data_IF_143214094469
#
_entry.id   IF_143214094469
#
_cell.length_a   1.000
_cell.length_b   1.000
_cell.length_c   1.000
_cell.angle_alpha   90.00
_cell.angle_beta   90.00
_cell.angle_gamma   90.00
#
_symmetry.space_group_name_H-M   'P 1'
#
loop_
_entity.id
_entity.type
_entity.pdbx_description
1 polymer ?
#
# COMPACT_ATOMS: atom_id res chain seq x y z
N UNK A 1 -2.84 -15.03 14.64
CA UNK A 1 -3.68 -15.82 13.74
C UNK A 1 -2.70 -15.43 12.60
N UNK A 2 -1.99 -16.87 12.01
CA UNK A 2 -1.32 -16.55 10.38
C UNK A 2 -2.42 -15.86 9.56
N UNK A 3 -2.73 -14.91 8.93
CA UNK A 3 -3.12 -14.76 7.84
C UNK A 3 -3.65 -15.95 7.12
N UNK A 4 -5.11 -16.13 6.21
CA UNK A 4 -5.07 -17.06 5.92
C UNK A 4 -4.44 -17.09 4.18
N UNK A 5 -4.29 -18.10 3.42
CA UNK A 5 -3.37 -18.92 2.59
C UNK A 5 -4.06 -18.02 1.48
N UNK A 6 -3.74 -16.77 0.91
CA UNK A 6 -4.03 -16.22 -0.37
C UNK A 6 -3.36 -16.56 -1.24
N UNK A 7 -3.79 -17.35 -2.37
CA UNK A 7 -3.18 -18.02 -3.56
C UNK A 7 -3.46 -17.09 -4.34
N UNK A 8 -3.92 -15.43 -4.38
CA UNK A 8 -4.21 -14.97 -5.77
C UNK A 8 -3.24 -13.52 -5.63
N UNK A 9 -2.68 -13.77 -4.89
CA UNK A 9 -1.80 -12.61 -4.32
C UNK A 9 -2.42 -11.32 -4.01
N UNK A 10 -2.67 -11.42 -2.83
CA UNK A 10 -3.32 -10.72 -2.31
C UNK A 10 -3.27 -9.53 -1.79
N UNK A 11 -3.68 -8.09 -1.61
CA UNK A 11 -3.15 -7.18 -0.77
C UNK A 11 -2.31 -7.14 0.60
N UNK A 12 -0.75 -7.19 0.71
CA UNK A 12 0.02 -6.96 1.75
C UNK A 12 0.24 -6.12 1.86
N UNK A 13 0.45 -5.12 1.70
CA UNK A 13 0.25 -3.88 2.05
C UNK A 13 0.57 -2.52 1.06
N UNK A 14 0.43 -1.52 0.97
CA UNK A 14 0.51 -0.28 0.07
C UNK A 14 1.77 0.79 0.40
N UNK A 15 2.64 1.11 0.14
CA UNK A 15 3.79 1.75 0.61
C UNK A 15 3.13 3.47 0.84
N UNK A 16 2.80 3.86 1.82
CA UNK A 16 2.67 5.41 1.73
C UNK A 16 4.31 6.08 1.93
N UNK A 17 4.20 7.02 1.09
CA UNK A 17 5.92 7.21 1.38
C UNK A 17 5.47 8.90 1.05
N UNK A 18 6.41 9.07 2.31
CA UNK A 18 6.50 10.81 3.14
C UNK A 18 7.81 10.87 2.80
N UNK A 19 7.83 12.79 3.35
CA UNK A 19 9.24 13.73 3.71
C UNK A 19 9.28 13.47 4.65
N UNK A 20 8.33 13.60 5.46
CA UNK A 20 8.46 14.22 6.83
C UNK A 20 7.56 12.81 7.87
N UNK A 21 7.97 11.62 7.89
CA UNK A 21 8.06 10.18 8.53
C UNK A 21 7.57 10.20 10.03
N UNK A 22 7.99 11.48 11.20
CA UNK A 22 7.63 11.50 12.07
C UNK A 22 6.12 11.94 12.51
N UNK A 23 5.97 13.26 11.35
CA UNK A 23 5.14 14.14 11.44
C UNK A 23 3.57 13.37 10.92
N UNK A 24 4.29 12.53 9.80
CA UNK A 24 2.89 11.97 9.06
C UNK A 24 2.69 10.80 10.55
N UNK A 25 3.20 10.21 11.29
CA UNK A 25 3.05 9.04 11.93
C UNK A 25 2.15 9.96 13.15
N UNK A 26 2.52 11.09 13.69
CA UNK A 26 1.23 12.00 14.44
C UNK A 26 0.13 12.07 13.66
N UNK A 27 -0.17 12.11 12.61
CA UNK A 27 -1.28 12.49 11.93
C UNK A 27 -2.23 10.89 12.08
N UNK A 28 -1.46 10.19 11.63
CA UNK A 28 -2.59 8.66 11.83
C UNK A 28 -2.50 7.78 13.13
N UNK A 29 -1.67 8.30 14.11
CA UNK A 29 -2.32 8.49 15.45
C UNK A 29 -3.21 9.56 16.03
N UNK A 30 -3.54 10.05 15.69
CA UNK A 30 -4.76 11.16 15.53
C UNK A 30 -5.95 11.00 15.06
N UNK A 31 -6.08 9.91 13.93
CA UNK A 31 -6.61 9.05 13.03
C UNK A 31 -7.02 8.10 13.91
N UNK A 32 -6.80 8.01 14.81
CA UNK A 32 -6.90 6.89 16.31
C UNK A 32 -5.92 5.12 15.64
N UNK A 33 -5.48 5.35 14.43
CA UNK A 33 -4.55 4.41 14.62
C UNK A 33 -3.44 4.29 15.92
N UNK A 34 -2.90 2.46 16.01
CA UNK A 34 -1.87 2.49 16.98
C UNK A 34 -0.68 2.01 15.83
N UNK A 35 0.17 2.28 15.44
CA UNK A 35 1.30 2.32 14.62
C UNK A 35 2.55 1.30 15.58
N UNK A 36 2.85 0.16 15.01
CA UNK A 36 4.05 -0.10 15.37
C UNK A 36 5.28 0.41 15.50
N UNK A 37 5.83 -0.39 16.36
CA UNK A 37 7.62 0.73 16.54
C UNK A 37 8.34 0.83 15.07
N UNK A 38 8.95 1.91 15.52
CA UNK A 38 9.60 2.34 14.35
C UNK A 38 10.58 1.36 13.98
N UNK A 39 10.79 1.20 12.29
CA UNK A 39 12.14 0.58 11.63
C UNK A 39 12.83 0.62 11.25
N UNK A 40 13.65 0.09 10.52
CA UNK A 40 14.64 1.13 9.65
C UNK A 40 15.46 -0.33 8.53
N UNK A 41 15.05 -0.09 7.11
CA UNK A 41 15.46 -0.89 6.04
C UNK A 41 17.30 -0.87 6.04
N UNK A 42 17.88 -1.60 5.65
CA UNK A 42 19.32 -2.05 5.22
C UNK A 42 19.52 -0.81 3.87
N UNK A 43 18.56 -0.70 3.40
CA UNK A 43 18.55 0.87 2.03
C UNK A 43 18.33 1.96 2.46
N UNK A 44 18.37 2.26 3.83
CA UNK A 44 17.97 3.61 3.96
C UNK A 44 16.91 4.76 4.56
N UNK A 45 15.75 3.66 4.55
CA UNK A 45 14.52 3.93 4.75
C UNK A 45 14.01 3.70 6.42
N UNK A 46 13.40 4.52 6.92
CA UNK A 46 12.44 4.23 8.07
C UNK A 46 11.20 3.89 7.50
N UNK A 47 10.58 3.06 8.36
CA UNK A 47 9.13 2.70 8.65
C UNK A 47 8.50 2.44 9.71
N UNK A 48 6.99 2.82 9.75
CA UNK A 48 6.46 1.79 11.06
C UNK A 48 4.99 1.74 10.20
N UNK A 49 4.37 0.58 10.93
CA UNK A 49 2.68 -0.69 9.87
C UNK A 49 2.20 -0.19 10.88
N UNK A 50 0.86 0.33 10.26
CA UNK A 50 -0.90 0.45 10.70
C UNK A 50 -1.55 -1.62 10.30
N UNK A 51 -1.09 -2.31 11.31
CA UNK A 51 -1.35 -3.80 11.39
C UNK A 51 -2.69 -4.09 11.30
N UNK A 52 -3.49 -4.66 10.57
CA UNK A 52 -4.79 -5.57 10.59
C UNK A 52 -4.32 -6.79 10.72
N UNK A 53 -5.92 -6.87 10.52
CA UNK A 53 -5.78 -8.93 10.53
C UNK A 53 -4.81 -9.52 9.15
N UNK A 54 -4.88 -8.82 8.19
CA UNK A 54 -4.29 -9.56 6.92
C UNK A 54 -3.39 -8.83 6.01
N UNK A 55 -3.23 -7.56 6.36
CA UNK A 55 -2.83 -6.44 5.32
C UNK A 55 -2.07 -5.60 6.49
N UNK A 56 -1.54 -4.67 5.91
CA UNK A 56 -1.24 -3.27 6.77
C UNK A 56 -1.15 -1.89 5.75
N UNK A 57 -1.20 -0.82 6.40
CA UNK A 57 -0.11 0.17 5.50
C UNK A 57 1.54 0.56 6.29
N UNK A 58 2.01 0.51 5.07
CA UNK A 58 3.49 1.21 5.67
C UNK A 58 3.87 2.33 5.65
N UNK A 59 3.93 2.93 6.48
CA UNK A 59 4.29 4.40 6.40
C UNK A 59 5.55 4.06 6.11
N UNK A 60 6.28 4.65 5.15
CA UNK A 60 7.65 4.69 4.54
C UNK A 60 8.45 6.27 4.25
N UNK A 61 9.32 6.69 4.96
CA UNK A 61 10.01 8.05 4.67
C UNK A 61 11.70 7.68 4.51
N UNK A 62 12.50 8.41 4.33
CA UNK A 62 14.08 8.52 4.08
C UNK A 62 14.52 8.71 5.25
N UNK A 63 15.13 7.80 5.82
CA UNK A 63 16.26 8.06 6.78
C UNK A 63 17.49 8.57 6.40
N UNK A 64 18.46 7.91 5.48
CA UNK A 64 19.76 8.13 5.03
C UNK A 64 20.11 7.67 3.63
N UNK A 65 19.53 8.26 3.15
CA UNK A 65 19.90 8.68 1.76
C UNK A 65 21.36 8.20 1.11
N UNK A 66 22.23 8.05 2.15
CA UNK A 66 23.37 7.71 1.46
C UNK A 66 23.89 6.05 1.31
N UNK A 67 22.44 5.49 1.75
CA UNK A 67 22.33 3.73 1.73
C UNK A 67 21.53 3.52 0.90
N UNK A 68 20.97 4.29 -0.17
CA UNK A 68 20.16 3.99 -1.09
C UNK A 68 20.93 3.23 -2.34
N UNK A 69 21.82 2.98 -2.68
CA UNK A 69 22.68 1.92 -3.32
C UNK A 69 22.81 0.65 -3.02
N UNK A 70 22.27 0.22 -1.22
CA UNK A 70 22.29 -0.97 -0.63
C UNK A 70 21.49 -1.92 -1.34
N UNK A 71 21.55 -3.13 -1.49
CA UNK A 71 20.75 -4.38 -2.16
C UNK A 71 20.59 -4.31 -3.10
N UNK A 72 21.53 -3.71 -3.55
CA UNK A 72 21.04 -3.84 -5.38
C UNK A 72 20.28 -5.08 -5.93
N UNK A 73 19.32 -5.11 -6.93
CA UNK A 73 19.30 -6.16 -7.80
C UNK A 73 19.36 -5.81 -8.73
N UNK A 74 21.00 -6.18 -9.49
CA UNK A 74 20.58 -5.68 -11.25
C UNK A 74 21.40 -3.97 -11.17
N UNK A 75 20.26 -3.49 -11.89
CA UNK A 75 20.64 -1.67 -11.93
C UNK A 75 19.46 -1.08 -10.44
N UNK A 76 17.95 -2.27 -10.25
CA UNK A 76 17.07 -1.68 -9.30
C UNK A 76 18.06 -1.31 -7.60
N UNK A 77 17.78 -0.38 -6.75
CA UNK A 77 17.87 0.00 -6.03
C UNK A 77 17.13 0.79 -5.04
N UNK A 78 16.35 0.04 -4.45
CA UNK A 78 15.08 -0.12 -3.76
C UNK A 78 14.96 1.51 -2.82
N UNK A 79 15.58 1.91 -2.29
CA UNK A 79 16.23 3.46 -1.61
C UNK A 79 16.29 4.32 -3.19
N UNK A 80 17.16 3.73 -3.55
CA UNK A 80 17.16 4.91 -5.38
C UNK A 80 15.47 4.91 -5.47
N UNK A 81 14.69 3.98 -5.77
CA UNK A 81 13.36 3.80 -6.52
C UNK A 81 12.28 4.72 -5.32
N UNK A 82 12.44 4.66 -3.86
CA UNK A 82 11.94 5.26 -3.45
C UNK A 82 11.94 7.16 -3.28
N UNK A 83 13.40 6.91 -2.97
CA UNK A 83 14.08 8.53 -3.34
C UNK A 83 13.66 9.32 -4.17
N UNK A 84 13.60 8.68 -5.96
CA UNK A 84 12.98 9.14 -6.72
C UNK A 84 11.29 9.47 -6.87
N UNK A 85 10.81 8.36 -6.11
CA UNK A 85 9.16 8.46 -5.86
C UNK A 85 8.64 10.04 -5.57
N UNK A 86 10.01 10.36 -4.19
CA UNK A 86 9.85 11.32 -3.51
C UNK A 86 10.59 12.69 -3.95
N UNK A 87 11.07 12.21 -4.94
CA UNK A 87 11.57 13.81 -5.83
C UNK A 87 10.47 14.05 -6.11
N UNK A 88 8.89 13.71 -6.70
CA UNK A 88 8.12 14.20 -7.30
C UNK A 88 7.43 14.49 -6.35
N UNK A 89 6.58 13.41 -5.24
CA UNK A 89 5.48 13.35 -4.66
C UNK A 89 5.42 12.82 -3.29
N UNK A 90 4.93 12.92 -2.38
CA UNK A 90 4.21 11.90 -1.72
C UNK A 90 3.13 11.08 -1.77
N UNK A 91 2.96 9.99 -1.40
CA UNK A 91 1.43 9.20 -1.95
C UNK A 91 1.96 7.69 -1.51
N UNK A 92 1.11 7.18 -2.76
CA UNK A 92 1.23 5.22 -2.64
C UNK A 92 2.03 5.29 -3.50
N UNK A 93 3.39 5.00 -3.29
CA UNK A 93 4.88 4.66 -4.43
C UNK A 93 4.70 3.34 -4.14
N UNK A 94 4.13 2.17 -4.66
CA UNK A 94 4.15 1.09 -4.59
C UNK A 94 3.23 0.28 -3.52
N UNK A 95 2.85 -1.13 -4.35
CA UNK A 95 1.43 -2.03 -3.32
C UNK A 95 2.01 -3.06 -3.41
N UNK A 96 2.80 -3.82 -2.26
CA UNK A 96 3.01 -4.99 -2.36
C UNK A 96 2.14 -6.53 -2.36
N UNK A 97 1.84 -7.17 -3.17
CA UNK A 97 1.01 -8.48 -2.88
C UNK A 97 1.52 -9.69 -2.19
N UNK A 98 0.78 -10.55 -1.37
CA UNK A 98 0.95 -12.12 -0.72
C UNK A 98 1.54 -12.39 -1.67
N UNK A 99 2.97 -13.05 -0.92
CA UNK A 99 3.32 -13.89 -1.38
C UNK A 99 3.65 -15.40 -0.55
N UNK A 100 3.77 -16.79 -0.47
CA UNK A 100 4.48 -17.74 0.64
C UNK A 100 5.59 -18.56 0.17
N UNK A 101 5.85 -18.50 -1.66
CA UNK A 101 6.71 -18.57 -1.66
C UNK A 101 7.28 -17.81 -3.37
N UNK A 102 8.25 -16.65 -2.63
CA UNK A 102 8.40 -15.80 -3.11
C UNK A 102 9.42 -15.67 -5.02
N UNK A 103 10.15 -17.26 -4.69
CA UNK A 103 10.94 -17.15 -5.28
C UNK A 103 9.93 -18.07 -6.87
N UNK A 104 9.12 -19.48 -6.08
CA UNK A 104 7.79 -19.99 -7.11
C UNK A 104 7.09 -18.90 -7.91
N UNK A 105 6.64 -18.40 -7.03
CA UNK A 105 5.80 -16.86 -7.92
C UNK A 105 5.99 -16.14 -8.66
N UNK A 106 7.44 -16.08 -8.43
CA UNK A 106 8.35 -14.82 -9.06
C UNK A 106 8.48 -15.52 -10.53
N UNK A 107 8.96 -16.78 -10.78
CA UNK A 107 8.85 -17.50 -11.58
C UNK A 107 7.84 -18.08 -12.53
N UNK A 108 6.68 -18.31 -11.65
CA UNK A 108 5.25 -18.43 -12.43
C UNK A 108 4.76 -17.15 -13.18
N UNK A 109 5.25 -15.35 -12.73
CA UNK A 109 4.73 -14.42 -13.12
C UNK A 109 6.00 -13.98 -13.91
N UNK A 110 6.79 -14.22 -14.25
CA UNK A 110 7.89 -13.85 -14.94
C UNK A 110 7.26 -14.74 -16.62
N UNK A 111 7.02 -16.02 -16.09
CA UNK A 111 6.10 -16.95 -17.83
C UNK A 111 4.80 -16.91 -17.56
N UNK A 112 4.32 -15.65 -16.82
CA UNK A 112 2.97 -14.97 -17.68
C UNK A 112 3.30 -13.92 -17.73
N UNK A 113 4.51 -13.44 -18.71
CA UNK A 113 4.92 -12.32 -19.10
C UNK A 113 5.21 -11.08 -18.26
N UNK A 114 5.25 -10.84 -17.17
CA UNK A 114 5.74 -9.82 -15.90
C UNK A 114 7.20 -9.12 -16.35
N UNK A 115 6.71 -8.05 -16.23
CA UNK A 115 8.84 -7.43 -16.39
C UNK A 115 9.31 -7.51 -14.92
N UNK A 116 10.28 -7.77 -14.96
CA UNK A 116 10.84 -7.98 -13.43
C UNK A 116 12.31 -7.55 -13.26
N UNK A 117 12.92 -7.20 -12.20
CA UNK A 117 13.77 -6.91 -12.21
C UNK A 117 14.81 -7.74 -11.14
N UNK A 118 14.10 -9.12 -10.57
CA UNK A 118 14.30 -10.17 -9.82
C UNK A 118 13.67 -10.08 -8.56
N UNK A 119 14.88 -11.21 -7.82
CA UNK A 119 14.48 -11.40 -6.59
C UNK A 119 15.43 -10.00 -5.76
N UNK A 120 14.73 -9.74 -4.34
CA UNK A 120 15.13 -9.12 -3.51
C UNK A 120 15.03 -9.65 -2.07
N UNK A 121 16.39 -10.36 -1.20
CA UNK A 121 16.45 -11.24 -0.17
C UNK A 121 16.81 -9.98 1.03
N UNK A 122 16.10 -9.53 2.39
CA UNK A 122 16.66 -8.47 2.97
C UNK A 122 16.21 -9.27 4.71
N UNK A 123 17.05 -8.49 5.44
CA UNK A 123 16.60 -8.44 6.97
C UNK A 123 16.67 -7.55 7.71
N UNK A 124 15.49 -6.98 8.74
CA UNK A 124 15.10 -6.34 9.19
C UNK A 124 15.04 -6.03 10.49
N UNK A 125 16.07 -5.14 11.40
CA UNK A 125 16.33 -5.96 13.04
C UNK A 125 14.51 -4.77 13.58
N UNK A 126 14.16 -5.41 14.73
CA UNK A 126 12.84 -5.12 14.89
C UNK A 126 12.85 -5.16 16.78
N UNK A 127 11.95 -4.59 17.27
CA UNK A 127 11.89 -5.03 19.13
C UNK A 127 10.26 -5.42 19.03
N UNK A 128 9.91 -6.94 19.43
CA UNK A 128 8.54 -7.29 19.94
C UNK A 128 7.96 -6.37 21.08
N UNK A 129 6.68 -6.83 20.83
CA UNK A 129 5.79 -5.38 22.36
C UNK A 129 6.36 -6.11 23.84
N UNK A 130 7.33 -7.21 23.54
CA UNK A 130 7.63 -7.02 24.85
C UNK A 130 9.35 -6.58 25.21
N UNK A 131 9.78 -6.08 24.54
CA UNK A 131 11.20 -5.70 24.00
C UNK A 131 12.01 -6.47 23.83
N UNK A 132 11.80 -7.66 23.06
CA UNK A 132 12.45 -8.20 22.75
C UNK A 132 13.02 -8.28 21.41
N UNK A 133 14.31 -8.37 21.15
CA UNK A 133 15.24 -8.17 19.76
C UNK A 133 14.88 -9.43 18.79
N UNK A 134 14.43 -8.83 17.73
CA UNK A 134 14.37 -10.05 16.66
C UNK A 134 14.55 -9.40 15.40
N UNK A 135 14.53 -10.39 14.15
CA UNK A 135 14.69 -9.68 12.57
C UNK A 135 13.45 -10.74 11.71
N UNK A 136 13.28 -9.44 11.43
CA UNK A 136 12.33 -9.88 10.06
C UNK A 136 12.59 -10.27 9.10
N UNK A 137 12.54 -11.58 8.29
CA UNK A 137 13.26 -11.98 7.33
C UNK A 137 12.23 -11.75 5.63
N UNK A 138 12.42 -11.56 4.75
CA UNK A 138 11.62 -11.14 3.46
C UNK A 138 12.15 -11.29 2.42
N UNK A 139 11.45 -12.27 1.45
CA UNK A 139 11.87 -12.12 0.08
C UNK A 139 10.55 -11.38 -0.60
N UNK A 140 11.46 -10.31 -1.60
CA UNK A 140 10.60 -9.90 -2.95
C UNK A 140 10.47 -10.42 -4.02
N UNK A 141 10.12 -10.29 -4.93
CA UNK A 141 9.97 -10.58 -5.86
C UNK A 141 9.73 -9.15 -6.79
N UNK A 142 10.20 -8.42 -7.96
CA UNK A 142 10.34 -7.33 -7.95
C UNK A 142 9.43 -6.87 -9.52
N UNK A 143 8.60 -6.47 -9.36
CA UNK A 143 7.62 -6.30 -11.00
C UNK A 143 7.47 -5.04 -10.78
N UNK A 144 8.72 -4.01 -11.16
CA UNK A 144 8.60 -2.68 -11.61
C UNK A 144 8.45 -2.30 -13.08
N UNK A 145 7.52 -1.53 -13.63
CA UNK A 145 7.67 -1.73 -14.94
C UNK A 145 7.27 -0.25 -15.16
N UNK A 146 7.45 0.75 -15.84
CA UNK A 146 7.74 1.76 -15.71
C UNK A 146 6.64 2.24 -16.63
N UNK A 147 5.92 1.45 -17.68
CA UNK A 147 5.05 2.03 -18.34
C UNK A 147 3.89 2.25 -17.86
N UNK A 148 3.77 1.69 -16.83
CA UNK A 148 2.37 1.46 -15.86
C UNK A 148 2.13 2.71 -14.46
N UNK A 149 3.37 3.95 -15.12
CA UNK A 149 3.33 4.54 -13.89
C UNK A 149 3.38 4.34 -12.70
N UNK A 150 2.97 4.23 -11.36
CA UNK A 150 2.89 4.15 -10.67
C UNK A 150 2.13 3.21 -9.56
N UNK A 151 1.72 2.39 -10.42
CA UNK A 151 0.97 0.61 -10.31
C UNK A 151 1.83 0.06 -10.52
N UNK A 152 2.92 -0.11 -10.55
CA UNK A 152 3.54 -1.72 -10.26
C UNK A 152 3.56 -2.39 -9.00
N UNK A 153 4.44 -3.34 -9.18
CA UNK A 153 3.83 -4.14 -7.73
C UNK A 153 5.44 -4.83 -7.61
N UNK A 154 5.33 -5.32 -6.30
CA UNK A 154 5.89 -6.51 -5.59
C UNK A 154 5.67 -7.28 -4.82
N UNK A 155 5.95 -8.97 -5.15
CA UNK A 155 5.04 -9.88 -4.14
C UNK A 155 6.38 -9.90 -2.83
N UNK A 156 5.95 -10.43 -1.80
CA UNK A 156 6.25 -10.14 -0.38
C UNK A 156 5.99 -11.15 0.51
N UNK A 157 7.46 -12.05 0.55
CA UNK A 157 6.98 -13.50 1.20
C UNK A 157 7.90 -13.20 2.64
N UNK A 158 6.92 -12.70 3.48
CA UNK A 158 7.43 -12.84 5.09
C UNK A 158 7.84 -14.11 5.28
N UNK A 159 8.87 -14.69 5.76
CA UNK A 159 9.58 -15.99 6.20
C UNK A 159 9.00 -15.96 7.89
N UNK A 160 9.04 -14.97 8.68
CA UNK A 160 8.73 -14.89 9.94
C UNK A 160 7.40 -14.07 10.15
N UNK A 161 6.28 -14.58 9.49
CA UNK A 161 4.67 -13.86 9.82
C UNK A 161 4.46 -13.75 11.37
N UNK A 162 5.17 -14.81 12.72
CA UNK A 162 4.60 -14.65 13.52
C UNK A 162 5.19 -13.46 14.09
N UNK A 163 6.24 -12.41 13.34
CA UNK A 163 7.19 -11.10 13.88
C UNK A 163 6.03 -9.89 13.20
N UNK A 164 5.47 -10.05 11.85
CA UNK A 164 4.36 -9.31 11.36
C UNK A 164 3.30 -9.35 11.79
N UNK A 165 2.57 -10.49 12.09
CA UNK A 165 1.07 -10.28 12.35
C UNK A 165 1.22 -10.75 14.08
N UNK A 166 1.34 -9.91 14.68
CA UNK A 166 1.78 -9.21 15.98
C UNK A 166 -0.18 -9.02 16.78
N UNK A 167 -0.70 -9.70 17.14
CA UNK A 167 -1.56 -9.26 17.82
C UNK A 167 -2.09 -8.26 18.42
N UNK A 168 -1.51 -7.69 19.32
CA UNK A 168 -0.92 -6.05 19.57
C UNK A 168 -0.76 -4.87 19.03
N UNK A 169 -0.55 -5.17 17.67
CA UNK A 169 -0.12 -4.35 16.76
C UNK A 169 -1.67 -4.03 15.87
N UNK A 170 -2.61 -5.33 15.88
CA UNK A 170 -3.46 -4.90 14.97
C UNK A 170 -5.05 -4.63 15.49
N UNK A 171 -4.77 -3.83 17.07
CA UNK A 171 -5.66 -3.22 17.82
C UNK A 171 -5.75 -1.53 17.61
N UNK A 172 -6.77 -1.10 16.71
CA UNK A 172 -6.51 0.44 16.81
C UNK A 172 -7.82 0.72 17.15
N UNK A 173 -7.46 1.84 17.85
CA UNK A 173 -8.43 3.09 18.86
C UNK A 173 -9.55 3.19 18.03
N UNK A 174 -9.57 3.66 16.51
CA UNK A 174 -10.46 3.53 15.72
C UNK A 174 -11.20 2.59 15.18
N UNK A 175 -10.86 0.97 15.66
CA UNK A 175 -11.66 0.33 15.25
C UNK A 175 -11.42 -0.37 14.08
N UNK A 176 -10.51 0.06 13.06
CA UNK A 176 -10.15 -0.78 11.67
C UNK A 176 -9.28 -1.67 11.72
N UNK A 177 -9.86 -2.59 10.62
CA UNK A 177 -9.86 -3.95 10.81
C UNK A 177 -9.02 -4.75 9.16
N UNK A 178 -9.14 -3.81 8.51
CA UNK A 178 -8.46 -4.38 7.50
C UNK A 178 -8.28 -3.29 6.41
N UNK A 179 -7.70 -3.67 5.20
CA UNK A 179 -7.45 -2.85 4.02
C UNK A 179 -8.75 -3.49 2.94
N UNK A 180 -9.32 -3.02 2.28
CA UNK A 180 -10.29 -3.76 1.44
C UNK A 180 -10.54 -3.30 -0.11
N UNK A 181 -9.44 -2.37 -0.04
CA UNK A 181 -9.43 -1.81 -1.22
C UNK A 181 -8.25 -0.77 -1.70
N UNK A 182 -7.67 -0.32 -2.86
CA UNK A 182 -6.72 0.31 -3.36
C UNK A 182 -6.96 0.93 -4.88
N UNK A 183 -7.29 2.10 -4.95
CA UNK A 183 -7.98 3.06 -6.20
C UNK A 183 -6.86 3.91 -6.36
N UNK A 184 -6.87 3.21 -8.38
CA UNK A 184 -5.94 4.24 -9.15
C UNK A 184 -6.21 4.65 -10.16
N UNK A 185 -6.06 5.90 -10.44
CA UNK A 185 -6.40 7.25 -11.72
C UNK A 185 -6.00 6.76 -12.90
N UNK A 186 -5.84 6.67 -13.74
CA UNK A 186 -5.80 5.96 -14.76
C UNK A 186 -5.79 7.22 -16.03
N UNK A 187 -4.67 8.48 -16.57
CA UNK A 187 -4.80 9.19 -17.54
C UNK A 187 -5.36 9.01 -18.45
N UNK A 188 -5.78 7.99 -19.50
CA UNK A 188 -6.18 7.71 -20.44
C UNK A 188 -7.35 6.09 -20.59
N UNK A 189 -7.94 5.53 -21.54
CA UNK A 189 -8.25 4.18 -21.86
C UNK A 189 -6.97 3.47 -21.98
N UNK A 190 -5.85 3.91 -22.45
CA UNK A 190 -4.94 2.79 -23.13
C UNK A 190 -3.97 2.67 -21.45
N UNK A 191 -3.65 3.43 -20.76
CA UNK A 191 -3.64 2.93 -19.58
C UNK A 191 -4.25 2.13 -18.41
N UNK A 192 -5.57 2.42 -18.51
CA UNK A 192 -6.53 1.80 -18.17
C UNK A 192 -6.61 0.56 -18.47
N UNK A 193 -6.19 0.30 -20.25
CA UNK A 193 -6.41 -1.46 -20.48
C UNK A 193 -4.96 -1.56 -20.07
N UNK A 194 -3.83 -1.32 -20.32
CA UNK A 194 -2.47 -1.63 -19.71
C UNK A 194 -2.60 -2.26 -18.08
N UNK A 195 -3.27 -1.31 -17.38
CA UNK A 195 -3.56 -1.88 -15.69
C UNK A 195 -4.06 -3.05 -16.02
N UNK A 196 -5.58 -3.09 -16.40
CA UNK A 196 -6.62 -4.07 -16.44
C UNK A 196 -5.75 -5.40 -16.79
N UNK A 197 -4.93 -5.40 -17.94
CA UNK A 197 -4.04 -6.65 -18.72
C UNK A 197 -3.13 -7.03 -18.09
N UNK A 198 -2.27 -5.97 -16.87
CA UNK A 198 -1.32 -6.70 -15.80
C UNK A 198 -2.26 -7.28 -14.81
N UNK A 199 -3.14 -6.98 -13.99
CA UNK A 199 -3.95 -7.69 -13.45
C UNK A 199 -4.99 -9.12 -13.53
N UNK A 200 -5.00 -9.46 -15.39
CA UNK A 200 -5.35 -10.15 -15.91
C UNK A 200 -4.02 -11.24 -16.00
N UNK A 201 -2.75 -10.84 -16.04
CA UNK A 201 -1.27 -11.78 -15.48
C UNK A 201 -1.46 -12.17 -14.06
N UNK A 202 -1.92 -11.04 -13.35
CA UNK A 202 -1.81 -11.65 -11.60
C UNK A 202 -2.81 -12.52 -11.57
N UNK A 203 -3.93 -12.25 -11.87
CA UNK A 203 -5.39 -12.98 -11.34
C UNK A 203 -5.97 -14.00 -12.02
N UNK A 204 -5.71 -13.56 -13.37
CA UNK A 204 -6.45 -14.29 -14.50
C UNK A 204 -7.53 -13.89 -14.56
N UNK A 205 -8.06 -13.57 -16.20
CA UNK A 205 -9.11 -12.96 -17.14
C UNK A 205 -10.62 -12.79 -16.24
N UNK A 206 -11.08 -13.80 -15.56
CA UNK A 206 -12.20 -14.01 -14.83
C UNK A 206 -12.01 -13.47 -13.53
N UNK A 207 -10.92 -12.89 -13.18
CA UNK A 207 -11.09 -11.99 -11.64
C UNK A 207 -10.79 -10.55 -11.79
N UNK A 208 -11.11 -9.90 -13.36
CA UNK A 208 -10.57 -8.52 -13.64
C UNK A 208 -11.99 -8.13 -14.48
N UNK A 209 -12.99 -7.47 -13.90
CA UNK A 209 -14.17 -6.82 -14.23
C UNK A 209 -13.64 -5.53 -15.33
N UNK A 210 -13.64 -5.79 -16.38
CA UNK A 210 -13.49 -4.36 -17.52
C UNK A 210 -14.73 -3.59 -17.97
N UNK A 211 -15.04 -1.89 -17.44
CA UNK A 211 -16.22 -1.80 -17.71
C UNK A 211 -15.69 -0.16 -18.25
N UNK A 212 -17.25 0.73 -18.49
CA UNK A 212 -16.90 2.18 -19.44
C UNK A 212 -16.30 2.65 -17.90
N UNK A 213 -15.06 3.02 -18.28
CA UNK A 213 -14.25 4.14 -17.43
C UNK A 213 -13.73 3.35 -16.59
N UNK A 214 -13.60 2.47 -16.24
CA UNK A 214 -13.12 1.24 -15.02
C UNK A 214 -12.57 0.15 -15.06
N UNK A 215 -11.98 -0.58 -13.87
CA UNK A 215 -11.77 -1.68 -14.35
C UNK A 215 -11.63 -2.47 -12.49
N UNK A 216 -12.15 -3.79 -12.11
CA UNK A 216 -11.97 -4.08 -11.03
C UNK A 216 -11.20 -5.15 -10.72
N UNK A 217 -10.07 -5.01 -9.94
CA UNK A 217 -9.42 -7.05 -9.77
C UNK A 217 -10.11 -7.79 -8.59
N UNK A 218 -10.40 -8.71 -8.26
CA UNK A 218 -10.70 -9.21 -6.96
C UNK A 218 -9.42 -9.83 -6.69
N UNK A 219 -8.47 -10.15 -6.01
CA UNK A 219 -7.54 -9.98 -5.44
C UNK A 219 -7.35 -11.34 -4.28
N UNK A 220 -8.66 -11.60 -3.81
CA UNK A 220 -8.87 -12.87 -2.81
C UNK A 220 -8.76 -12.32 -1.28
N UNK A 221 -7.75 -11.14 -1.14
CA UNK A 221 -7.39 -10.44 -0.24
C UNK A 221 -7.74 -8.84 -0.48
N UNK A 222 -9.02 -7.82 -0.61
CA UNK A 222 -9.47 -6.46 -0.65
C UNK A 222 -9.34 -6.78 -2.34
N UNK A 223 -9.71 -5.48 -3.10
CA UNK A 223 -9.95 -5.08 -4.73
C UNK A 223 -8.89 -4.27 -5.45
N UNK A 224 -8.14 -4.50 -6.19
CA UNK A 224 -7.71 -3.30 -7.15
C UNK A 224 -8.68 -2.82 -8.06
N UNK A 225 -8.57 -1.36 -7.85
CA UNK A 225 -10.18 -0.81 -8.46
C UNK A 225 -9.06 0.21 -9.45
N UNK A 226 -9.27 0.86 -10.95
CA UNK A 226 -8.96 1.54 -11.87
C UNK A 226 -9.72 2.85 -12.22
N UNK A 227 -9.97 3.50 -12.33
CA UNK A 227 -10.62 4.61 -12.52
C UNK A 227 -10.73 5.82 -13.70
N UNK A 228 -10.71 6.89 -14.42
CA UNK A 228 -10.99 7.63 -15.18
C UNK A 228 -11.07 8.94 -14.10
N UNK A 229 -10.23 9.72 -14.39
CA UNK A 229 -9.58 10.29 -13.38
C UNK A 229 -10.96 11.84 -13.44
N UNK A 230 -12.39 11.78 -13.99
CA UNK A 230 -13.14 12.25 -13.58
C UNK A 230 -14.17 11.26 -12.46
N UNK A 231 -14.04 10.14 -12.71
CA UNK A 231 -14.82 9.47 -11.59
C UNK A 231 -14.44 9.52 -10.35
N UNK A 232 -13.37 9.51 -10.29
CA UNK A 232 -12.38 9.70 -8.75
C UNK A 232 -12.29 11.13 -8.63
N UNK A 233 -12.18 12.36 -9.42
CA UNK A 233 -12.73 13.36 -8.59
C UNK A 233 -14.27 13.29 -8.45
N UNK A 234 -15.60 13.25 -9.10
CA UNK A 234 -16.82 12.65 -8.39
C UNK A 234 -16.83 11.79 -7.24
N UNK A 235 -16.09 10.68 -6.84
CA UNK A 235 -15.94 10.12 -6.04
C UNK A 235 -15.23 10.41 -4.65
N UNK A 236 -14.34 11.45 -4.63
CA UNK A 236 -13.81 11.98 -3.32
C UNK A 236 -14.02 13.45 -3.35
N UNK A 237 -14.99 14.37 -4.24
CA UNK A 237 -15.48 15.43 -4.16
C UNK A 237 -14.65 16.09 -3.09
N UNK A 238 -15.70 15.68 -1.67
CA UNK A 238 -15.60 16.02 -0.61
C UNK A 238 -13.97 16.30 0.19
N UNK A 239 -13.07 15.43 -0.42
CA UNK A 239 -11.85 15.82 0.41
C UNK A 239 -10.64 16.03 -1.11
N UNK A 240 -11.28 16.00 -2.15
CA UNK A 240 -10.34 16.36 -3.53
C UNK A 240 -9.43 15.05 -3.46
N UNK A 241 -8.63 15.11 -4.48
CA UNK A 241 -7.72 14.41 -4.89
C UNK A 241 -5.88 14.28 -4.28
N UNK A 242 -5.29 13.08 -4.49
CA UNK A 242 -3.97 13.73 -4.16
C UNK A 242 -3.36 14.31 -5.30
N UNK A 243 -2.61 15.16 -4.99
CA UNK A 243 -1.36 15.89 -5.77
C UNK A 243 -0.63 15.01 -6.69
N UNK A 244 -0.59 15.07 -7.86
CA UNK A 244 0.17 14.14 -9.04
C UNK A 244 1.15 14.94 -9.70
N UNK A 245 2.10 14.32 -9.92
CA UNK A 245 3.20 15.11 -11.30
C UNK A 245 2.96 14.94 -12.30
N UNK A 246 2.58 15.52 -12.86
CA UNK A 246 2.24 14.88 -14.74
C UNK A 246 0.48 13.63 -15.16
N UNK A 247 0.65 13.29 -16.16
CA UNK A 247 -0.70 12.06 -16.47
C UNK A 247 0.01 11.10 -16.42
N UNK A 248 -0.24 10.11 -15.09
CA UNK A 248 -0.05 8.75 -15.16
C UNK A 248 -0.57 8.21 -14.22
N UNK A 249 -0.77 6.78 -14.44
CA UNK A 249 -1.64 6.01 -13.66
C UNK A 249 -0.67 6.06 -12.51
N UNK A 250 -1.27 6.01 -11.23
CA UNK A 250 -1.07 6.07 -9.41
C UNK A 250 -2.15 5.70 -8.65
N UNK A 251 -1.75 5.56 -7.50
CA UNK A 251 -3.07 5.51 -6.50
C UNK A 251 -3.01 6.40 -5.97
N UNK A 252 -4.84 6.67 -5.70
CA UNK A 252 -5.19 7.75 -5.38
C UNK A 252 -5.80 7.47 -3.90
N UNK A 253 -6.12 6.12 -3.45
CA UNK A 253 -7.43 6.08 -2.39
C UNK A 253 -6.83 4.61 -1.90
N UNK A 254 -6.58 4.65 -0.66
CA UNK A 254 -6.83 3.23 0.27
C UNK A 254 -8.09 3.26 0.97
N UNK A 255 -8.90 2.35 0.59
CA UNK A 255 -10.31 1.83 1.29
C UNK A 255 -9.80 0.89 2.80
N UNK A 256 -10.34 1.52 4.00
CA UNK A 256 -10.62 0.52 4.90
C UNK A 256 -11.75 -0.39 5.64
N UNK A 257 -11.81 -0.87 6.13
CA UNK A 257 -12.95 -1.78 6.86
C UNK A 257 -13.35 -1.17 8.15
N UNK A 258 -14.08 -0.64 8.29
CA UNK A 258 -14.21 -0.08 9.98
C UNK A 258 -15.37 -0.05 10.35
N UNK A 259 -15.97 -1.22 11.48
CA UNK A 259 -17.30 -1.82 11.16
C UNK A 259 -18.01 -0.28 12.28
N UNK A 260 -17.73 0.37 12.63
CA UNK A 260 -18.24 1.94 13.48
C UNK A 260 -17.96 2.96 12.89
N UNK A 261 -18.00 3.54 11.95
CA UNK A 261 -17.98 4.74 11.10
C UNK A 261 -18.64 5.91 12.17
N UNK A 262 -19.50 5.73 13.15
CA UNK A 262 -19.79 6.83 13.85
C UNK A 262 -18.71 7.15 15.08
N UNK A 263 -18.02 5.81 15.65
CA UNK A 263 -17.55 6.25 16.75
C UNK A 263 -15.87 6.95 16.04
N UNK A 264 -15.68 6.72 14.61
CA UNK A 264 -14.48 6.91 14.11
C UNK A 264 -14.99 8.52 14.01
N UNK A 265 -16.02 9.17 13.49
CA UNK A 265 -16.32 10.24 13.67
C UNK A 265 -16.12 11.02 14.95
N UNK A 266 -16.44 10.50 15.78
CA UNK A 266 -16.48 11.26 17.19
C UNK A 266 -15.29 11.19 17.52
N UNK A 267 -14.07 10.67 17.30
CA UNK A 267 -12.67 9.98 17.84
C UNK A 267 -11.91 11.57 16.88
N UNK A 268 -12.53 11.58 15.60
CA UNK A 268 -12.11 12.48 14.44
C UNK A 268 -12.00 14.20 14.94
N UNK A 269 -13.42 14.18 15.05
CA UNK A 269 -13.82 15.77 16.03
C UNK A 269 -13.23 16.22 17.02
N UNK A 270 -13.04 15.24 18.11
CA UNK A 270 -12.60 15.18 19.18
C UNK A 270 -10.69 15.67 18.95
N UNK A 271 -10.25 15.09 17.94
CA UNK A 271 -8.51 15.05 17.54
C UNK A 271 -8.50 15.67 16.32
N UNK A 272 -9.73 16.87 15.80
CA UNK A 272 -9.21 17.80 14.84
C UNK A 272 -8.81 17.24 13.66
N UNK A 273 -9.22 15.87 12.96
CA UNK A 273 -8.88 15.50 12.15
C UNK A 273 -9.50 16.06 10.90
N UNK A 274 -9.24 16.36 9.62
CA UNK A 274 -10.07 16.91 8.42
C UNK A 274 -10.33 15.45 7.46
N UNK A 275 -12.19 15.50 7.48
CA UNK A 275 -12.83 14.74 6.77
C UNK A 275 -13.94 15.13 5.98
N UNK A 276 -14.47 14.09 5.42
CA UNK A 276 -15.74 14.37 4.41
C UNK A 276 -16.21 12.96 4.43
N UNK A 277 -17.41 13.61 3.94
CA UNK A 277 -17.65 12.26 3.59
C UNK A 277 -18.35 12.09 1.98
N UNK A 278 -18.36 10.60 1.36
CA UNK A 278 -18.71 10.28 -0.30
C UNK A 278 -19.58 9.09 0.35
N UNK A 279 -20.28 8.80 -0.58
CA UNK A 279 -21.45 7.77 -0.71
C UNK A 279 -21.30 6.29 0.05
N UNK A 280 -19.79 6.25 0.00
CA UNK A 280 -19.59 4.69 0.83
C UNK A 280 -19.19 4.97 2.04
N UNK A 281 -18.65 5.87 3.01
CA UNK A 281 -18.40 6.33 4.31
C UNK A 281 -18.10 7.56 4.57
N UNK A 282 -16.91 7.69 5.35
CA UNK A 282 -15.96 8.79 5.88
C UNK A 282 -14.62 8.57 5.02
N UNK A 283 -14.25 9.81 4.34
CA UNK A 283 -13.17 9.81 3.95
C UNK A 283 -12.01 11.27 4.61
N UNK A 284 -10.66 11.11 4.15
CA UNK A 284 -9.62 11.70 5.37
C UNK A 284 -8.91 12.51 4.06
N UNK A 285 -8.77 14.02 4.13
CA UNK A 285 -8.18 14.83 3.19
C UNK A 285 -6.74 14.05 2.65
N UNK A 286 -6.10 14.03 1.27
CA UNK A 286 -5.02 13.64 0.84
C UNK A 286 -3.79 13.85 1.50
N UNK A 287 -3.45 15.34 1.94
CA UNK A 287 -2.59 16.18 2.25
C UNK A 287 -2.21 15.80 3.97
N UNK A 288 -3.55 15.24 4.62
CA UNK A 288 -3.31 14.87 5.99
C UNK A 288 -3.22 13.37 6.06
N UNK A 289 -3.10 12.58 5.19
CA UNK A 289 -2.92 10.92 5.46
C UNK A 289 -1.33 10.81 4.13
N UNK A 290 -0.91 11.70 3.87
CA UNK A 290 0.68 11.68 3.68
C UNK A 290 0.19 11.22 1.46
N UNK A 291 -0.70 12.22 1.21
CA UNK A 291 -0.81 12.74 -0.34
C UNK A 291 -1.55 11.09 -0.75
N UNK A 292 -2.53 10.59 0.06
CA UNK A 292 -3.64 9.70 0.00
C UNK A 292 -4.49 9.75 0.26
N UNK A 293 -6.16 9.70 -0.20
CA UNK A 293 -7.41 9.60 0.23
C UNK A 293 -7.02 8.30 1.19
N UNK A 294 -7.95 8.41 2.68
CA UNK A 294 -8.24 7.15 3.54
C UNK A 294 -9.57 7.10 3.75
N UNK A 295 -10.46 5.63 2.78
CA UNK A 295 -11.77 6.31 2.78
C UNK A 295 -12.24 4.58 3.59
N UNK A 296 -12.89 5.40 4.20
CA UNK A 296 -13.17 4.39 5.79
C UNK A 296 -15.13 3.56 5.29
N UNK A 297 -14.97 2.33 5.45
CA UNK A 297 -16.08 1.83 4.87
C UNK A 297 -16.41 0.83 5.45
N UNK A 298 -18.05 0.73 6.40
CA UNK A 298 -18.58 -0.26 6.94
C UNK A 298 -18.88 -2.23 6.21
N UNK A 299 -19.11 -1.88 5.50
CA UNK A 299 -19.10 -3.07 4.21
C UNK A 299 -18.22 -3.22 3.13
#
# INVERSE_FOLDING_TARGET
MIPPRNTRFGIDHPLVTVHDHPRRLAHYARMGFAPSPVSYHPWGTVTSLMMFGENFIELIGVDNAGKFGAHAVGDFCFGRYLGSFLAREEGVSLVALHSQDARADHGRLVQAGLRTQGLLDFRRAMCKPDGTPDEAVVSLGLFIDESLGDASNVICHQHRPDLIWIPEWQRHPNGVTGIVGITYVTPDAVSLRALATRWQQLYGARHVDLYEGGAVADTGCGELRAMSLQWAEARYAAVGLPMAQGMRTHAVAITLLAPDLAHIEALWRAHGVPYGYNEHGLVVEPEFAGNVVLEFVNH
#
